data_IF_731658908047
#
_entry.id   IF_731658908047
#
_cell.length_a   1.000
_cell.length_b   1.000
_cell.length_c   1.000
_cell.angle_alpha   90.00
_cell.angle_beta   90.00
_cell.angle_gamma   90.00
#
_symmetry.space_group_name_H-M   'P 1'
#
loop_
_entity.id
_entity.type
_entity.pdbx_description
1 polymer ?
#
# COMPACT_ATOMS: atom_id res chain seq x y z
N UNK A 1 -26.07 -14.90 46.99
CA UNK A 1 -25.00 -14.85 45.82
C UNK A 1 -23.55 -14.23 46.34
N UNK A 2 -22.84 -14.80 46.55
CA UNK A 2 -21.67 -14.10 47.20
C UNK A 2 -20.82 -13.36 46.08
N UNK A 3 -20.79 -12.28 46.74
CA UNK A 3 -20.03 -10.79 45.70
C UNK A 3 -18.75 -11.01 45.32
N UNK A 4 -18.22 -12.58 45.90
CA UNK A 4 -16.45 -12.54 45.71
C UNK A 4 -16.60 -13.57 44.48
N UNK A 5 -17.48 -14.46 44.10
CA UNK A 5 -17.62 -15.17 42.88
C UNK A 5 -17.93 -14.23 41.44
N UNK A 6 -18.22 -13.20 41.86
CA UNK A 6 -18.33 -12.02 40.49
C UNK A 6 -16.96 -11.35 40.04
N UNK A 7 -16.11 -11.18 41.12
CA UNK A 7 -15.15 -10.31 40.57
C UNK A 7 -13.82 -11.39 40.46
N UNK A 8 -14.56 -12.65 40.25
CA UNK A 8 -13.27 -14.07 39.85
C UNK A 8 -13.24 -14.31 38.06
N UNK A 9 -14.68 -13.87 37.72
CA UNK A 9 -14.85 -14.52 36.34
C UNK A 9 -14.41 -13.16 35.54
N UNK A 10 -14.63 -12.35 36.39
CA UNK A 10 -14.17 -10.31 35.45
C UNK A 10 -12.46 -10.44 35.49
N UNK A 11 -11.71 -10.90 36.32
CA UNK A 11 -10.03 -11.11 36.09
C UNK A 11 -10.21 -12.28 34.89
N UNK A 12 -10.56 -13.17 34.32
CA UNK A 12 -10.24 -14.14 33.69
C UNK A 12 -10.38 -13.85 31.78
N UNK A 13 -10.89 -12.58 32.12
CA UNK A 13 -11.70 -11.88 30.83
C UNK A 13 -10.37 -10.70 30.19
N UNK A 14 -9.35 -10.38 30.87
CA UNK A 14 -9.14 -9.01 31.32
C UNK A 14 -7.33 -9.34 30.64
N UNK A 15 -7.01 -10.28 29.88
CA UNK A 15 -5.48 -10.13 29.54
C UNK A 15 -5.03 -11.50 28.08
N UNK A 16 -6.45 -11.51 27.36
CA UNK A 16 -5.60 -12.00 25.93
C UNK A 16 -5.34 -10.87 25.11
N UNK A 17 -4.53 -10.69 25.96
CA UNK A 17 -3.13 -9.49 24.86
C UNK A 17 -3.34 -9.91 23.61
N UNK A 18 -4.18 -9.83 22.37
CA UNK A 18 -4.08 -10.52 20.93
C UNK A 18 -2.12 -10.52 20.66
N UNK A 19 -1.78 -11.31 20.65
CA UNK A 19 -0.13 -10.67 20.00
C UNK A 19 -0.20 -10.29 19.16
N UNK A 20 0.43 -9.42 18.79
CA UNK A 20 0.67 -8.67 17.65
C UNK A 20 1.54 -9.61 16.78
N UNK A 21 1.10 -9.91 15.79
CA UNK A 21 2.14 -10.40 14.72
C UNK A 21 2.82 -9.46 13.74
N UNK A 22 4.04 -9.76 13.63
CA UNK A 22 5.30 -8.62 12.96
C UNK A 22 5.47 -9.49 11.84
N UNK A 23 5.44 -8.38 10.99
CA UNK A 23 5.74 -8.49 9.49
C UNK A 23 7.67 -8.35 10.09
N UNK A 24 8.91 -8.35 9.56
CA UNK A 24 10.25 -8.39 9.90
C UNK A 24 10.61 -7.39 9.55
N UNK A 25 11.54 -6.65 9.93
CA UNK A 25 12.02 -5.57 9.41
C UNK A 25 12.41 -5.50 7.90
N UNK A 26 12.31 -4.92 6.10
CA UNK A 26 12.69 -5.62 5.42
C UNK A 26 13.79 -4.31 5.07
N UNK A 27 14.61 -5.16 4.23
CA UNK A 27 15.70 -4.42 3.21
C UNK A 27 15.80 -4.67 1.68
N UNK A 28 15.62 -3.52 0.91
CA UNK A 28 16.53 -3.62 -0.46
C UNK A 28 17.11 -2.89 -0.93
N UNK A 29 17.73 -3.29 -2.38
CA UNK A 29 18.17 -1.98 -3.10
C UNK A 29 17.62 -1.90 -4.45
N UNK A 30 17.17 -1.03 -4.56
CA UNK A 30 16.46 -0.41 -5.98
C UNK A 30 17.60 0.05 -7.10
N UNK A 31 17.79 -0.65 -8.21
CA UNK A 31 19.13 -0.12 -9.15
C UNK A 31 18.21 -0.32 -10.65
N UNK A 32 18.86 0.63 -11.55
CA UNK A 32 18.73 0.79 -12.79
C UNK A 32 18.92 -0.25 -13.37
N UNK A 33 18.43 -0.88 -14.32
CA UNK A 33 17.74 -2.01 -15.21
C UNK A 33 19.42 -2.00 -15.77
N UNK A 34 19.59 -1.09 -16.82
CA UNK A 34 20.61 -0.91 -18.07
C UNK A 34 22.00 -0.69 -17.60
N UNK A 35 21.82 -0.04 -16.33
CA UNK A 35 23.60 0.22 -16.09
C UNK A 35 23.67 -0.39 -14.53
N UNK A 36 22.71 -0.68 -13.82
CA UNK A 36 22.77 -1.43 -12.53
C UNK A 36 23.26 0.18 -10.85
N UNK A 37 23.21 1.08 -11.92
CA UNK A 37 23.59 2.45 -10.63
C UNK A 37 22.22 2.50 -9.77
N UNK A 38 22.72 2.61 -8.61
CA UNK A 38 21.59 3.10 -7.53
C UNK A 38 20.62 4.01 -8.05
N UNK A 39 19.22 3.63 -7.61
CA UNK A 39 17.93 4.54 -8.03
C UNK A 39 17.21 5.48 -6.96
N UNK A 40 17.94 6.70 -6.79
CA UNK A 40 17.70 7.54 -5.48
C UNK A 40 16.44 7.91 -5.61
N UNK A 41 15.61 8.22 -4.37
CA UNK A 41 14.24 9.08 -4.31
C UNK A 41 13.31 8.46 -4.94
N UNK A 42 13.02 6.72 -5.71
CA UNK A 42 12.32 6.23 -5.72
C UNK A 42 11.13 6.02 -4.38
N UNK A 43 9.66 6.10 -4.84
CA UNK A 43 8.50 6.03 -3.56
C UNK A 43 8.83 4.64 -3.15
N UNK A 44 8.19 4.37 -2.50
CA UNK A 44 7.84 2.52 -2.25
C UNK A 44 6.72 2.37 -1.36
N UNK A 45 5.72 1.80 -1.67
CA UNK A 45 4.77 1.44 -0.57
C UNK A 45 4.67 0.15 -0.46
N UNK A 46 4.71 -0.52 0.52
CA UNK A 46 4.88 -1.86 1.23
C UNK A 46 3.27 -1.79 2.01
N UNK A 47 2.74 -3.03 1.63
CA UNK A 47 1.22 -3.14 2.00
C UNK A 47 0.85 -4.62 2.06
N UNK A 48 -0.05 -5.23 3.12
CA UNK A 48 -0.60 -6.44 3.23
C UNK A 48 -2.33 -6.52 3.54
N UNK A 49 -2.98 -7.00 3.30
CA UNK A 49 -4.02 -7.31 3.37
C UNK A 49 -4.52 -8.50 3.86
N UNK A 50 -5.45 -8.58 4.49
CA UNK A 50 -6.67 -9.77 4.76
C UNK A 50 -8.05 -9.66 4.44
N UNK A 51 -8.51 -10.62 3.82
CA UNK A 51 -10.21 -10.84 3.76
C UNK A 51 -10.69 -11.97 4.99
N UNK A 52 -11.76 -11.53 5.12
CA UNK A 52 -12.93 -12.51 6.15
C UNK A 52 -13.00 -13.85 5.46
N UNK A 53 -12.91 -14.68 5.62
CA UNK A 53 -13.28 -15.89 4.89
C UNK A 53 -14.66 -16.28 5.54
N UNK A 54 -15.70 -16.32 4.44
CA UNK A 54 -16.79 -16.94 4.71
C UNK A 54 -17.30 -17.93 4.37
N UNK A 55 -18.34 -18.77 4.65
CA UNK A 55 -18.90 -20.35 4.30
C UNK A 55 -18.86 -20.70 3.05
N UNK A 56 -19.06 -19.68 2.70
CA UNK A 56 -19.56 -19.75 1.10
C UNK A 56 -18.01 -19.73 0.21
N UNK A 57 -17.24 -18.86 0.69
CA UNK A 57 -15.82 -18.81 0.26
C UNK A 57 -15.67 -17.50 -0.41
N UNK A 58 -16.96 -16.93 -0.88
CA UNK A 58 -17.39 -14.91 -1.40
C UNK A 58 -17.38 -14.04 -0.49
N UNK A 59 -17.28 -12.95 -0.70
CA UNK A 59 -17.62 -11.82 -0.59
C UNK A 59 -17.52 -11.02 1.31
N UNK A 60 -16.08 -11.53 1.99
CA UNK A 60 -15.92 -10.66 3.32
C UNK A 60 -15.67 -9.73 3.34
N UNK A 61 -15.41 -8.86 5.13
CA UNK A 61 -14.78 -7.78 5.22
C UNK A 61 -13.29 -7.97 4.68
N UNK A 62 -12.95 -6.87 4.13
CA UNK A 62 -11.19 -6.16 4.16
C UNK A 62 -11.09 -5.84 5.21
N UNK A 63 -9.62 -6.24 5.65
CA UNK A 63 -8.41 -5.77 6.50
C UNK A 63 -7.16 -4.90 6.04
N UNK A 64 -6.93 -3.89 6.54
CA UNK A 64 -5.34 -3.79 6.16
C UNK A 64 -4.33 -4.33 7.27
N UNK A 65 -3.10 -4.89 7.02
CA UNK A 65 -2.84 -5.47 8.25
C UNK A 65 -1.68 -4.76 8.35
N UNK A 66 -0.70 -4.12 7.18
CA UNK A 66 -0.01 -3.02 7.51
C UNK A 66 0.15 -2.20 6.32
N UNK A 67 0.65 -1.50 6.30
CA UNK A 67 0.73 -0.31 5.15
C UNK A 67 2.04 0.76 5.65
N UNK A 68 3.34 0.86 4.73
CA UNK A 68 4.42 2.26 5.24
C UNK A 68 4.44 2.26 3.75
N UNK A 69 5.52 3.24 4.09
CA UNK A 69 6.22 4.05 2.63
C UNK A 69 7.44 4.65 3.44
N UNK A 70 8.27 4.11 2.43
CA UNK A 70 9.59 4.44 2.61
C UNK A 70 9.77 5.48 0.86
N UNK A 71 11.34 5.99 0.89
CA UNK A 71 11.88 6.53 -0.08
C UNK A 71 13.43 5.76 0.00
N UNK A 72 13.73 5.45 -1.84
CA UNK A 72 15.20 4.92 -1.17
C UNK A 72 16.14 6.05 -1.10
N UNK A 73 16.91 5.53 -0.55
CA UNK A 73 18.22 6.65 -0.44
C UNK A 73 19.20 6.93 -1.34
N UNK A 74 20.16 7.70 -1.41
CA UNK A 74 21.16 8.22 -2.48
C UNK A 74 21.92 6.64 -3.02
N UNK A 75 22.07 5.53 -1.72
CA UNK A 75 22.95 4.14 -2.08
C UNK A 75 21.72 4.05 -3.02
N UNK A 76 20.35 3.87 -3.24
CA UNK A 76 19.09 2.81 -3.99
C UNK A 76 18.79 2.41 -2.68
N UNK A 77 19.01 1.97 -1.59
CA UNK A 77 18.66 1.72 -0.57
C UNK A 77 16.89 2.08 -0.10
N UNK A 78 16.11 0.61 0.07
CA UNK A 78 14.80 0.64 1.13
C UNK A 78 14.73 0.02 2.54
N UNK A 79 14.53 0.75 3.52
CA UNK A 79 14.51 0.22 4.51
C UNK A 79 12.99 0.25 5.32
N UNK A 80 12.28 -0.96 5.89
CA UNK A 80 10.78 -0.89 6.53
C UNK A 80 11.42 -1.40 7.78
N UNK A 81 11.01 -0.71 8.83
CA UNK A 81 11.04 -1.49 9.76
C UNK A 81 10.16 -2.05 10.11
N UNK A 82 10.03 -2.85 11.41
CA UNK A 82 9.69 -4.36 11.66
C UNK A 82 7.37 -3.65 11.67
N UNK A 83 6.72 -3.96 10.86
CA UNK A 83 5.22 -4.02 10.94
C UNK A 83 4.68 -4.60 11.75
N UNK A 84 3.98 -3.94 13.06
CA UNK A 84 2.85 -4.70 13.79
C UNK A 84 1.52 -5.02 12.95
N UNK A 85 0.97 -6.14 13.48
CA UNK A 85 -0.55 -6.70 12.76
C UNK A 85 -0.94 -7.35 13.62
N UNK A 86 -2.62 -7.06 13.54
CA UNK A 86 -3.69 -7.85 14.01
C UNK A 86 -3.48 -9.30 13.09
N UNK A 87 -2.78 -10.51 14.41
CA UNK A 87 -3.11 -11.73 13.56
C UNK A 87 -4.72 -12.41 13.45
N UNK A 88 -5.25 -11.84 13.77
CA UNK A 88 -6.89 -12.17 13.93
C UNK A 88 -7.85 -11.07 13.63
N UNK A 89 -7.61 -10.19 12.26
CA UNK A 89 -8.53 -9.09 11.88
C UNK A 89 -9.96 -9.70 12.15
N UNK A 90 -10.29 -10.78 11.99
CA UNK A 90 -11.53 -11.42 11.40
C UNK A 90 -12.38 -12.23 12.75
N UNK A 91 -13.21 -12.22 13.49
CA UNK A 91 -13.78 -13.07 14.26
C UNK A 91 -13.40 -14.69 13.71
N UNK A 92 -14.03 -14.51 12.46
CA UNK A 92 -14.43 -15.84 12.04
C UNK A 92 -12.63 -16.25 11.08
N UNK A 93 -12.52 -16.71 10.13
CA UNK A 93 -11.52 -17.16 9.16
C UNK A 93 -10.60 -16.00 8.64
N UNK A 94 -9.57 -15.82 8.66
CA UNK A 94 -8.57 -14.85 7.97
C UNK A 94 -8.17 -15.73 7.10
N UNK A 95 -7.96 -14.51 5.73
CA UNK A 95 -7.31 -15.02 4.65
C UNK A 95 -6.21 -14.31 3.65
N UNK A 96 -5.20 -14.41 4.60
CA UNK A 96 -4.25 -13.60 4.11
C UNK A 96 -4.18 -13.59 2.42
N UNK A 97 -4.00 -12.24 2.21
CA UNK A 97 -3.42 -11.67 0.22
C UNK A 97 -2.03 -11.12 0.81
N UNK A 98 -1.74 -11.84 -0.61
CA UNK A 98 0.09 -11.59 -0.93
C UNK A 98 0.30 -10.48 -0.71
N UNK A 99 1.54 -10.10 0.24
CA UNK A 99 2.10 -9.20 0.40
C UNK A 99 2.81 -8.47 -0.95
N UNK A 100 2.87 -7.02 -1.30
CA UNK A 100 2.80 -6.55 -1.96
C UNK A 100 3.55 -4.79 -1.81
N UNK A 101 4.77 -4.80 -2.76
CA UNK A 101 5.69 -3.61 -2.55
C UNK A 101 5.79 -2.91 -3.87
N UNK A 102 5.22 -2.00 -4.19
CA UNK A 102 5.13 -0.96 -5.28
C UNK A 102 6.34 0.04 -5.02
N UNK A 103 7.03 0.28 -6.15
CA UNK A 103 8.11 0.78 -6.44
C UNK A 103 7.92 2.19 -7.23
N UNK A 104 7.82 3.56 -7.30
CA UNK A 104 7.07 4.53 -8.26
C UNK A 104 8.45 5.29 -8.42
N UNK A 105 9.36 5.41 -9.26
CA UNK A 105 9.99 6.58 -9.57
C UNK A 105 9.60 7.39 -11.16
N UNK A 106 9.29 8.92 -10.93
CA UNK A 106 9.04 9.62 -12.34
C UNK A 106 10.13 9.07 -13.16
N UNK A 107 10.03 8.85 -14.94
CA UNK A 107 10.91 8.28 -15.58
C UNK A 107 11.48 6.99 -16.05
N UNK A 108 10.46 6.07 -15.18
CA UNK A 108 10.64 4.54 -14.93
C UNK A 108 9.48 3.96 -14.76
N UNK A 109 9.81 2.59 -15.45
CA UNK A 109 8.63 1.73 -15.74
C UNK A 109 8.15 1.25 -13.84
N UNK A 110 6.89 1.66 -13.64
CA UNK A 110 6.47 1.59 -11.87
C UNK A 110 6.58 0.09 -12.37
N UNK A 111 7.19 -0.58 -10.82
CA UNK A 111 7.12 -1.95 -10.58
C UNK A 111 6.61 -2.51 -9.04
N UNK A 112 5.69 -3.50 -9.49
CA UNK A 112 5.15 -4.20 -7.87
C UNK A 112 6.22 -5.40 -8.17
N UNK A 113 6.11 -5.61 -6.75
CA UNK A 113 6.68 -6.49 -6.50
C UNK A 113 5.69 -7.25 -5.13
N UNK A 114 5.42 -8.83 -5.67
CA UNK A 114 4.75 -9.51 -5.05
C UNK A 114 4.94 -10.51 -4.38
N UNK A 115 4.94 -10.87 -3.17
CA UNK A 115 5.19 -12.24 -2.41
C UNK A 115 4.00 -13.40 -2.32
N UNK A 116 3.51 -13.76 -4.24
CA UNK A 116 2.47 -14.97 -4.11
C UNK A 116 2.37 -15.69 -2.67
N UNK A 117 1.43 -15.92 -2.21
CA UNK A 117 1.08 -16.55 -0.77
C UNK A 117 -0.22 -17.59 -1.23
N UNK A 118 -0.15 -19.14 -0.73
CA UNK A 118 -1.06 -19.68 -0.98
C UNK A 118 -2.70 -18.95 -0.56
N UNK A 119 -3.54 -19.69 -0.80
CA UNK A 119 -5.07 -19.32 -0.06
C UNK A 119 -4.76 -20.08 1.35
N UNK A 120 -5.46 -19.42 2.09
CA UNK A 120 -5.08 -19.97 3.71
C UNK A 120 -3.78 -19.93 3.80
N UNK A 121 -2.66 -19.52 3.42
CA UNK A 121 -1.63 -19.14 4.10
C UNK A 121 -1.42 -19.22 5.39
N UNK A 122 -0.49 -19.15 6.51
CA UNK A 122 0.10 -19.47 7.58
C UNK A 122 0.64 -17.98 7.76
N UNK A 123 0.92 -17.20 9.27
CA UNK A 123 1.86 -16.11 9.26
C UNK A 123 2.72 -15.95 9.18
N UNK A 124 3.37 -17.15 8.54
CA UNK A 124 5.18 -17.29 8.56
C UNK A 124 5.38 -17.25 6.82
N UNK A 125 4.32 -17.88 6.51
CA UNK A 125 4.32 -17.62 5.06
C UNK A 125 4.00 -16.29 4.25
N UNK A 126 2.80 -15.55 5.20
CA UNK A 126 2.91 -14.26 4.70
C UNK A 126 3.82 -12.86 5.25
N UNK A 127 4.45 -13.73 6.16
CA UNK A 127 5.55 -12.47 7.10
C UNK A 127 7.02 -12.58 6.03
N UNK A 128 7.42 -13.71 5.34
CA UNK A 128 7.95 -14.09 4.40
C UNK A 128 8.35 -12.92 3.31
N UNK A 129 9.57 -12.33 2.99
CA UNK A 129 9.75 -11.30 1.54
C UNK A 129 11.00 -11.72 1.16
N UNK A 130 10.31 -12.48 -0.40
CA UNK A 130 11.12 -13.30 -1.07
C UNK A 130 12.65 -12.49 -1.33
N UNK A 131 12.59 -10.94 -1.50
CA UNK A 131 13.29 -9.91 -2.22
C UNK A 131 14.00 -9.38 -0.83
N UNK A 132 14.20 -9.84 0.45
CA UNK A 132 15.14 -9.32 1.53
C UNK A 132 16.42 -9.36 1.37
N UNK A 133 17.35 -8.21 1.28
CA UNK A 133 18.46 -8.00 0.96
C UNK A 133 18.86 -8.17 -0.68
N UNK A 134 18.04 -7.96 -1.15
CA UNK A 134 17.96 -8.37 -3.10
C UNK A 134 18.15 -7.03 -3.64
N UNK A 135 19.22 -7.04 -4.43
CA UNK A 135 18.97 -5.61 -5.61
C UNK A 135 17.71 -6.22 -6.77
N UNK A 136 16.87 -5.23 -6.43
CA UNK A 136 15.60 -5.07 -7.87
C UNK A 136 15.69 -4.42 -8.58
N UNK A 137 15.85 -4.40 -9.96
CA UNK A 137 16.10 -3.47 -11.20
C UNK A 137 14.75 -2.72 -11.62
N UNK A 138 14.93 -1.90 -12.00
CA UNK A 138 14.16 -0.80 -12.57
C UNK A 138 14.53 -0.35 -13.39
N UNK A 139 13.34 -0.79 -14.55
CA UNK A 139 12.97 -0.43 -16.15
C UNK A 139 13.08 1.13 -16.48
N UNK A 140 13.82 1.49 -17.19
CA UNK A 140 13.50 3.16 -17.35
C UNK A 140 12.16 3.31 -18.25
N UNK A 141 11.57 4.16 -18.33
CA UNK A 141 10.18 4.00 -18.92
C UNK A 141 10.55 4.54 -20.63
N UNK A 142 10.64 4.39 -21.76
CA UNK A 142 11.01 4.65 -22.99
C UNK A 142 10.25 5.10 -23.99
N UNK A 143 8.82 4.95 -23.54
CA UNK A 143 7.67 5.02 -24.41
C UNK A 143 6.70 5.73 -23.98
N UNK A 144 5.78 5.70 -24.78
CA UNK A 144 4.10 6.39 -24.07
C UNK A 144 3.64 5.39 -23.46
N UNK A 145 3.57 4.11 -24.01
CA UNK A 145 2.83 3.12 -23.52
C UNK A 145 3.68 2.81 -21.68
N UNK A 146 4.80 2.45 -21.41
CA UNK A 146 5.50 2.92 -20.57
C UNK A 146 4.62 3.69 -19.49
N UNK A 147 4.72 5.03 -19.71
CA UNK A 147 4.01 6.05 -18.57
C UNK A 147 2.77 6.11 -18.90
N UNK A 148 1.59 5.71 -19.96
CA UNK A 148 0.86 5.55 -19.36
C UNK A 148 0.26 4.33 -18.40
N UNK A 149 0.81 2.64 -18.98
CA UNK A 149 0.57 1.81 -17.77
C UNK A 149 0.97 2.27 -16.42
N UNK A 150 2.37 3.02 -16.73
CA UNK A 150 3.13 3.72 -15.04
C UNK A 150 2.06 4.51 -14.19
N UNK A 151 1.22 5.53 -15.08
CA UNK A 151 0.43 6.67 -14.17
C UNK A 151 -0.36 5.51 -14.01
N UNK A 152 -1.38 4.55 -14.85
CA UNK A 152 -2.45 3.75 -14.32
C UNK A 152 -2.46 3.15 -12.98
N UNK A 153 -1.26 2.39 -13.01
CA UNK A 153 -0.57 1.30 -12.22
C UNK A 153 -0.62 2.40 -10.69
N UNK A 154 0.04 3.42 -10.65
CA UNK A 154 0.26 4.35 -9.80
C UNK A 154 -1.11 4.60 -9.12
N UNK A 155 -1.90 5.27 -9.97
CA UNK A 155 -3.22 5.41 -9.52
C UNK A 155 -3.95 4.38 -8.45
N UNK A 156 -3.69 3.16 -9.74
CA UNK A 156 -4.59 1.98 -8.73
C UNK A 156 -4.03 1.49 -7.26
N UNK A 157 -2.47 1.73 -7.24
CA UNK A 157 -2.10 0.99 -6.50
C UNK A 157 -1.99 2.02 -5.15
N UNK A 158 -2.47 3.16 -5.27
CA UNK A 158 -2.18 4.42 -4.46
C UNK A 158 -3.59 4.32 -3.67
N UNK A 159 -4.76 3.78 -4.37
CA UNK A 159 -6.17 3.30 -3.64
C UNK A 159 -5.94 1.97 -2.67
N UNK A 160 -5.19 1.38 -3.11
CA UNK A 160 -4.85 -0.16 -2.50
C UNK A 160 -4.95 -0.39 -1.00
N UNK A 161 -4.33 0.74 -0.57
CA UNK A 161 -4.32 0.71 1.37
C UNK A 161 -5.14 1.16 2.02
N UNK A 162 -6.41 1.65 1.27
CA UNK A 162 -7.59 2.31 1.38
C UNK A 162 -8.91 1.25 1.86
N UNK A 163 -9.04 0.28 2.50
CA UNK A 163 -10.59 0.00 2.40
C UNK A 163 -11.68 0.76 3.47
N UNK A 164 -12.51 -0.10 3.66
CA UNK A 164 -13.86 0.29 4.27
C UNK A 164 -13.34 0.26 5.85
N UNK A 165 -12.50 -0.31 6.12
CA UNK A 165 -12.24 -0.60 7.59
C UNK A 165 -10.71 0.21 7.77
N UNK A 166 -10.06 0.73 6.79
CA UNK A 166 -9.31 1.71 7.04
C UNK A 166 -9.05 2.61 6.08
N UNK A 167 -10.41 3.68 6.52
CA UNK A 167 -10.64 4.50 5.60
C UNK A 167 -9.70 5.67 5.46
N UNK A 168 -8.85 5.85 6.89
CA UNK A 168 -7.76 6.56 7.11
C UNK A 168 -6.11 6.32 6.77
N UNK A 169 -6.46 4.66 5.86
CA UNK A 169 -4.93 4.50 5.60
C UNK A 169 -3.88 5.08 4.76
N UNK A 170 -4.62 6.31 3.78
CA UNK A 170 -4.20 7.02 2.68
C UNK A 170 -3.05 8.01 3.79
N UNK A 171 -3.26 8.20 4.65
CA UNK A 171 -2.05 8.62 5.50
C UNK A 171 -0.59 8.26 5.70
N UNK A 172 -0.73 6.80 5.64
CA UNK A 172 0.40 6.16 5.75
C UNK A 172 1.53 5.98 4.21
N UNK A 173 0.69 6.61 3.61
CA UNK A 173 1.86 7.06 1.85
C UNK A 173 1.08 8.08 1.11
N UNK A 174 1.86 9.26 1.89
CA UNK A 174 1.52 10.58 1.59
C UNK A 174 2.51 11.15 0.38
N UNK A 175 3.36 10.89 0.43
CA UNK A 175 4.56 11.69 -0.95
C UNK A 175 4.18 10.13 -2.10
N UNK A 176 3.99 8.78 -1.97
CA UNK A 176 3.71 8.16 -3.22
C UNK A 176 1.96 8.46 -3.79
N UNK A 177 1.03 8.91 -2.94
CA UNK A 177 0.18 9.33 -3.10
C UNK A 177 0.01 10.74 -4.10
N UNK A 178 0.98 11.62 -3.68
CA UNK A 178 1.23 12.92 -4.37
C UNK A 178 1.91 12.44 -5.95
N UNK A 179 3.10 11.73 -5.74
CA UNK A 179 3.94 11.36 -7.23
C UNK A 179 3.05 10.47 -7.87
N UNK A 180 1.91 9.36 -7.43
CA UNK A 180 0.68 9.15 -8.20
C UNK A 180 0.14 10.06 -8.97
N UNK A 181 -0.30 11.45 -8.24
CA UNK A 181 -1.35 12.31 -8.83
C UNK A 181 -0.88 13.28 -9.22
N UNK A 182 0.72 13.87 -9.36
CA UNK A 182 1.36 13.70 -10.24
C UNK A 182 1.80 13.33 -12.07
N UNK A 183 2.07 12.37 -11.21
CA UNK A 183 2.32 11.71 -13.20
C UNK A 183 0.93 11.07 -13.75
N UNK A 184 -0.76 10.87 -12.94
CA UNK A 184 -1.56 10.88 -13.99
C UNK A 184 -1.52 12.20 -14.33
N UNK A 185 -1.86 13.44 -13.69
CA UNK A 185 -1.71 14.78 -14.56
C UNK A 185 -0.79 15.09 -15.52
N UNK A 186 0.41 14.49 -15.26
CA UNK A 186 1.45 14.65 -16.51
C UNK A 186 0.89 13.92 -17.22
N UNK A 187 0.74 12.50 -17.51
CA UNK A 187 -0.15 11.99 -18.25
C UNK A 187 -1.25 12.45 -19.03
N UNK A 188 -2.37 13.30 -18.02
CA UNK A 188 -3.11 13.51 -18.59
C UNK A 188 -2.96 14.76 -19.65
N UNK A 189 -1.93 15.72 -19.53
CA UNK A 189 -1.47 16.89 -20.17
C UNK A 189 -0.88 16.12 -21.84
N UNK A 190 0.08 15.33 -21.20
CA UNK A 190 0.51 14.55 -22.96
C UNK A 190 -0.28 13.77 -23.82
N UNK A 191 -1.57 13.32 -22.93
CA UNK A 191 -2.05 11.74 -23.84
C UNK A 191 -3.08 12.44 -24.95
N UNK A 192 -2.88 14.16 -25.29
CA UNK A 192 -3.54 14.77 -26.26
C UNK A 192 -2.68 15.02 -27.32
N UNK A 193 -1.48 15.34 -27.27
CA UNK A 193 -0.49 15.09 -28.12
C UNK A 193 0.00 13.83 -28.74
N UNK A 194 -0.18 12.31 -27.95
CA UNK A 194 0.14 11.33 -28.51
C UNK A 194 -0.69 10.81 -29.77
N UNK A 195 0.46 10.21 -30.43
CA UNK A 195 0.21 9.68 -31.81
C UNK A 195 -1.19 8.68 -31.90
N UNK A 196 -0.14 8.04 -31.07
CA UNK A 196 -1.26 6.31 -30.54
C UNK A 196 -2.68 6.79 -30.30
N UNK A 197 -3.89 6.35 -31.31
CA UNK A 197 -4.94 6.29 -30.56
C UNK A 197 -5.40 5.74 -29.57
N UNK A 198 -4.78 4.69 -29.55
CA UNK A 198 -4.59 3.80 -28.41
C UNK A 198 -4.93 4.46 -26.59
N UNK A 199 -3.82 5.16 -26.89
CA UNK A 199 -3.51 6.08 -25.35
C UNK A 199 -4.53 7.24 -25.57
N UNK A 200 -4.82 7.90 -26.55
CA UNK A 200 -5.22 9.11 -26.51
C UNK A 200 -6.30 9.63 -25.75
N UNK A 201 -7.04 8.15 -25.71
CA UNK A 201 -8.28 8.15 -24.80
C UNK A 201 -8.13 7.54 -23.42
N UNK A 202 -7.21 7.19 -23.07
CA UNK A 202 -6.56 6.63 -21.63
C UNK A 202 -6.63 7.90 -20.68
N UNK A 203 -7.85 8.22 -19.99
CA UNK A 203 -7.79 9.26 -19.29
C UNK A 203 -7.11 8.38 -17.43
N UNK A 204 -6.24 8.78 -17.08
CA UNK A 204 -6.03 8.14 -15.50
C UNK A 204 -6.71 9.07 -14.67
N UNK A 205 -7.25 9.08 -14.01
CA UNK A 205 -7.84 9.52 -12.64
C UNK A 205 -6.77 10.17 -11.65
N UNK A 206 -6.95 11.13 -10.70
CA UNK A 206 -6.24 11.67 -9.65
C UNK A 206 -6.58 10.72 -8.53
N UNK A 207 -5.72 10.22 -7.80
CA UNK A 207 -5.74 9.49 -6.57
C UNK A 207 -5.75 10.57 -5.80
N UNK A 208 -5.43 11.55 -5.66
CA UNK A 208 -5.46 12.73 -4.69
C UNK A 208 -7.17 13.22 -5.07
N UNK A 209 -7.47 13.70 -6.25
CA UNK A 209 -8.75 14.29 -6.35
C UNK A 209 -9.64 13.90 -5.40
N UNK A 210 -9.48 12.13 -5.87
CA UNK A 210 -10.67 11.29 -5.26
C UNK A 210 -10.78 11.61 -3.47
N UNK A 211 -9.21 11.51 -3.49
CA UNK A 211 -9.36 11.65 -1.67
C UNK A 211 -10.44 13.25 -0.36
N UNK A 212 -9.68 14.04 -1.71
CA UNK A 212 -9.54 15.77 -1.58
C UNK A 212 -11.21 15.58 -1.75
N UNK A 213 -11.77 15.01 -2.91
CA UNK A 213 -12.93 15.57 -3.08
C UNK A 213 -14.53 14.67 -1.94
N UNK A 214 -13.76 13.69 -1.50
CA UNK A 214 -14.54 13.19 -0.65
C UNK A 214 -14.20 13.83 0.79
N UNK A 215 -13.90 14.94 1.45
CA UNK A 215 -13.17 15.56 2.38
C UNK A 215 -14.23 15.16 3.62
N UNK A 216 -15.87 15.81 3.45
CA UNK A 216 -16.30 15.35 4.27
C UNK A 216 -16.51 14.04 4.60
N UNK A 217 -16.89 12.57 4.08
CA UNK A 217 -16.68 11.40 4.79
C UNK A 217 -15.51 11.84 5.45
N UNK A 218 -14.70 11.65 4.98
CA UNK A 218 -13.42 11.57 6.13
C UNK A 218 -13.44 11.81 7.06
N UNK A 219 -13.51 13.38 7.40
CA UNK A 219 -13.85 14.46 8.49
C UNK A 219 -14.43 13.60 9.63
N UNK A 220 -16.27 13.20 8.52
CA UNK A 220 -16.93 12.66 9.73
C UNK A 220 -16.69 10.98 10.23
N UNK A 221 -15.74 10.34 9.43
CA UNK A 221 -15.37 9.12 10.32
C UNK A 221 -13.67 9.81 11.32
N UNK A 222 -13.60 10.61 11.57
CA UNK A 222 -12.41 10.88 12.13
C UNK A 222 -11.09 10.85 11.48
N UNK A 223 -10.63 10.49 10.30
CA UNK A 223 -9.19 10.82 9.64
C UNK A 223 -9.05 12.04 9.24
N UNK A 224 -9.78 13.45 9.67
CA UNK A 224 -9.47 14.41 9.42
C UNK A 224 -9.87 15.28 8.21
N UNK A 225 -9.27 16.16 7.93
CA UNK A 225 -9.50 17.68 6.34
C UNK A 225 -8.27 16.37 5.30
N UNK A 226 -8.60 15.49 4.70
CA UNK A 226 -7.42 15.37 3.49
C UNK A 226 -6.76 16.69 2.83
N UNK A 227 -7.66 17.84 2.66
CA UNK A 227 -6.65 18.93 1.92
C UNK A 227 -6.03 19.40 3.12
N UNK A 228 -6.26 19.80 4.22
CA UNK A 228 -5.44 20.67 5.22
C UNK A 228 -4.06 19.70 5.08
N UNK A 229 -4.34 18.48 5.38
CA UNK A 229 -2.90 17.15 5.80
C UNK A 229 -2.07 17.21 4.39
N UNK A 230 -2.89 16.95 2.78
CA UNK A 230 -1.83 16.99 1.70
C UNK A 230 -1.33 18.78 1.36
N UNK A 231 -1.71 19.17 1.87
CA UNK A 231 -1.02 20.54 1.88
C UNK A 231 0.48 21.08 1.95
N UNK A 232 1.04 20.65 2.76
CA UNK A 232 2.93 20.78 2.67
C UNK A 232 2.83 19.54 1.97
N UNK A 233 2.59 18.36 1.41
CA UNK A 233 2.99 17.66 0.28
C UNK A 233 2.82 18.39 -0.89
N UNK A 234 1.95 19.19 -1.14
CA UNK A 234 1.52 19.49 -2.87
C UNK A 234 2.26 20.80 -3.02
N UNK A 235 3.01 21.59 -1.80
CA UNK A 235 3.99 22.76 -2.07
C UNK A 235 5.29 22.13 -2.68
#
# INVERSE_FOLDING_TARGET
MNRAHLLGILLFCLSFAGHAATMPPVRMKVVDAQDGSPVAGALVIFYAKAREGTWTGHGGKHATLWVAEAATDGAGEVRFPEQAFSRQPFFLNTNYESPTMVILKPGYVLLPLIHSVRPNADLDELTAWPYQDQAVKLKRGATEADTAMSANLAASYANHPMSSTNLCAWKSVPRFLVAADRLAAEWNRMRKATTDPAYRHQVVMSPLERITGNEKVFVEKGCGSPKAFFEPYLR
#
